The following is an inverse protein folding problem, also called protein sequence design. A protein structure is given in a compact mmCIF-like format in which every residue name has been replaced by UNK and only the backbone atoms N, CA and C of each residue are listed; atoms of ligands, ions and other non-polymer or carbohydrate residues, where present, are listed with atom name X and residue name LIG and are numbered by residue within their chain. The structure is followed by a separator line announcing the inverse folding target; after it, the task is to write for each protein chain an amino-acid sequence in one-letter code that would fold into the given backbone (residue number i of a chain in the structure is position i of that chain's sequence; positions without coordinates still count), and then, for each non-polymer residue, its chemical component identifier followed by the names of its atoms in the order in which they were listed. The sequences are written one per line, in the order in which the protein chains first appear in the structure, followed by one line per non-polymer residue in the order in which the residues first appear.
data_IF_709187904209
#
_entry.id   IF_709187904209
#
_cell.length_a   1.000
_cell.length_b   1.000
_cell.length_c   1.000
_cell.angle_alpha   90.00
_cell.angle_beta   90.00
_cell.angle_gamma   90.00
#
_symmetry.space_group_name_H-M   'P 1'
#
loop_
_entity.id
_entity.type
_entity.pdbx_description
1 polymer ?
#
# COMPACT_ATOMS: atom_id res chain seq x y z
N UNK A 1 2.78 -3.19 -5.74
CA UNK A 1 3.09 -1.65 -5.73
C UNK A 1 2.70 -0.75 -4.64
N UNK A 2 1.22 -0.49 -4.03
CA UNK A 2 1.14 0.70 -4.00
C UNK A 2 1.49 0.78 -2.23
N UNK A 3 1.63 -0.10 -1.58
CA UNK A 3 2.66 -0.09 -0.19
C UNK A 3 3.58 0.43 -0.35
N UNK A 4 4.94 0.05 -1.29
CA UNK A 4 5.66 1.10 -1.92
C UNK A 4 5.87 2.08 -2.35
N UNK A 5 4.67 2.51 -3.15
CA UNK A 5 4.71 3.80 -3.50
C UNK A 5 4.13 4.81 -2.29
N UNK A 6 3.51 4.30 -1.15
CA UNK A 6 3.24 4.99 0.28
C UNK A 6 3.93 5.55 0.87
N UNK A 7 4.79 4.14 1.35
CA UNK A 7 5.49 3.74 2.65
C UNK A 7 7.14 3.51 1.68
N UNK A 8 7.64 3.39 0.46
CA UNK A 8 8.57 3.04 0.46
C UNK A 8 9.00 1.72 0.31
N UNK A 9 8.43 0.95 0.95
CA UNK A 9 8.44 -0.08 1.22
C UNK A 9 7.36 -1.54 0.78
N UNK A 10 7.84 -2.55 0.78
CA UNK A 10 6.97 -3.60 1.12
C UNK A 10 5.98 -4.06 2.34
N UNK A 11 4.96 -4.47 2.42
CA UNK A 11 4.41 -5.27 3.81
C UNK A 11 5.55 -5.94 4.25
N UNK A 12 5.71 -6.93 3.81
CA UNK A 12 6.65 -8.14 3.90
C UNK A 12 8.19 -7.40 4.38
N UNK A 13 8.67 -6.21 3.57
CA UNK A 13 9.77 -5.62 4.06
C UNK A 13 9.85 -5.22 5.81
N UNK A 14 8.44 -4.09 5.91
CA UNK A 14 8.16 -3.71 6.55
C UNK A 14 7.89 -5.04 7.70
N UNK A 15 6.87 -6.20 7.33
CA UNK A 15 6.94 -7.12 8.83
C UNK A 15 8.32 -7.36 9.20
N UNK A 16 8.75 -7.47 8.41
CA UNK A 16 11.18 -8.04 8.72
C UNK A 16 11.16 -7.20 9.77
N UNK A 17 11.43 -5.87 9.34
CA UNK A 17 11.92 -4.69 9.90
C UNK A 17 11.25 -4.43 11.43
N UNK A 18 10.03 -5.15 11.26
CA UNK A 18 8.75 -4.21 12.72
C UNK A 18 8.54 -5.74 13.33
N UNK A 19 9.69 -6.76 13.33
CA UNK A 19 9.17 -8.38 14.08
C UNK A 19 8.76 -7.86 15.05
N UNK A 20 8.92 -6.66 15.87
CA UNK A 20 8.42 -7.00 17.48
C UNK A 20 7.14 -6.05 17.85
N UNK A 21 6.91 -5.57 16.43
CA UNK A 21 4.99 -4.70 16.31
C UNK A 21 4.10 -5.75 16.13
N UNK A 22 3.24 -5.13 16.95
CA UNK A 22 1.68 -5.90 16.62
C UNK A 22 1.04 -5.43 15.38
N UNK A 23 0.60 -5.83 14.52
CA UNK A 23 -0.36 -5.76 13.51
C UNK A 23 0.58 -5.56 12.03
N UNK A 24 -0.10 -4.60 11.38
CA UNK A 24 0.74 -4.43 9.77
C UNK A 24 0.80 -2.90 9.56
N UNK A 25 1.54 -2.50 8.75
CA UNK A 25 1.79 -0.89 8.23
C UNK A 25 0.78 -0.24 8.59
N UNK A 26 -0.52 -0.43 8.01
CA UNK A 26 -1.24 0.68 8.18
C UNK A 26 -2.04 0.98 9.35
N UNK A 27 -1.51 -0.17 10.49
CA UNK A 27 -2.13 0.40 11.96
C UNK A 27 -1.18 1.64 11.98
N UNK A 28 0.04 1.78 11.53
CA UNK A 28 1.12 2.34 12.05
C UNK A 28 1.30 4.11 11.58
N UNK A 29 0.16 3.72 10.30
CA UNK A 29 0.14 5.03 9.19
C UNK A 29 -0.66 5.93 10.00
N UNK A 30 -0.23 7.55 9.18
CA UNK A 30 -1.43 8.27 9.62
C UNK A 30 -2.75 8.35 8.91
N UNK A 31 -3.79 8.79 9.54
CA UNK A 31 -4.66 9.24 8.94
C UNK A 31 -4.88 9.86 7.28
N UNK A 32 -3.71 10.67 7.29
CA UNK A 32 -3.74 11.04 5.90
C UNK A 32 -3.10 10.24 4.90
N UNK A 33 -2.15 9.09 5.42
CA UNK A 33 -1.66 8.05 4.52
C UNK A 33 -2.70 7.14 4.17
N UNK A 34 -3.47 6.80 5.26
CA UNK A 34 -4.78 5.95 4.77
C UNK A 34 -5.80 5.90 4.02
N UNK A 35 -6.35 7.70 3.88
CA UNK A 35 -6.72 8.10 3.04
C UNK A 35 -6.27 8.62 1.54
N UNK A 36 -4.74 8.52 1.14
CA UNK A 36 -4.12 7.98 0.21
C UNK A 36 -4.09 6.67 -0.21
N UNK A 37 -3.98 6.06 0.40
CA UNK A 37 -3.58 4.87 0.33
C UNK A 37 -5.46 3.99 -0.17
N UNK A 38 -6.32 4.13 0.52
CA UNK A 38 -8.08 4.42 -0.06
C UNK A 38 -7.98 4.57 -1.74
N UNK A 39 -7.94 5.74 -1.78
CA UNK A 39 -7.86 6.19 -2.95
C UNK A 39 -6.98 5.87 -4.02
N UNK A 40 -5.76 5.34 -3.82
CA UNK A 40 -4.72 4.67 -4.89
C UNK A 40 -5.35 3.36 -4.77
N UNK A 41 -5.87 2.52 -4.15
CA UNK A 41 -6.73 1.22 -3.84
C UNK A 41 -7.50 1.08 -4.83
N UNK A 42 -9.09 2.36 -4.97
CA UNK A 42 -10.20 2.66 -5.17
C UNK A 42 -9.32 2.72 -6.91
N UNK A 43 -8.64 3.77 -7.25
CA UNK A 43 -8.41 4.00 -8.79
C UNK A 43 -7.28 2.63 -9.49
N UNK A 44 -6.72 1.87 -8.35
CA UNK A 44 -6.09 0.78 -9.00
C UNK A 44 -7.31 -0.50 -8.85
N UNK A 45 -8.10 -0.64 -8.76
CA UNK A 45 -9.71 -1.71 -8.50
C UNK A 45 -9.93 -1.06 -10.15
N UNK A 46 -10.41 0.61 -10.11
CA UNK A 46 -11.27 0.84 -11.24
C UNK A 46 -10.08 0.37 -12.94
N UNK A 47 -8.78 0.84 -12.91
CA UNK A 47 -8.18 0.38 -13.70
C UNK A 47 -8.18 -1.02 -14.16
N UNK A 48 -8.05 -1.84 -13.10
CA UNK A 48 -8.23 -3.12 -13.35
C UNK A 48 -9.12 -3.72 -13.82
N UNK A 49 -11.04 -2.81 -13.94
CA UNK A 49 -11.52 -2.96 -14.57
C UNK A 49 -11.96 -2.82 -16.00
N UNK A 50 -10.80 -1.45 -16.54
CA UNK A 50 -10.52 -1.08 -17.09
C UNK A 50 -9.80 -1.85 -18.58
N UNK A 51 -9.28 -3.26 -17.62
CA UNK A 51 -7.93 -3.50 -18.36
C UNK A 51 -7.05 -3.10 -19.00
N UNK A 52 -6.67 -2.11 -18.26
CA UNK A 52 -5.07 -1.64 -18.03
C UNK A 52 -4.59 -2.01 -17.96
N UNK A 53 -3.21 -1.83 -18.47
CA UNK A 53 -1.92 -2.57 -18.39
C UNK A 53 -1.77 -1.44 -16.50
N UNK A 54 -1.40 -2.50 -15.81
CA UNK A 54 -1.03 -2.03 -14.51
C UNK A 54 0.47 -2.06 -14.74
N UNK A 55 1.31 -0.92 -14.49
CA UNK A 55 2.86 -0.93 -14.69
C UNK A 55 3.21 -1.60 -13.62
N UNK A 56 3.83 -2.84 -13.39
CA UNK A 56 4.66 -3.89 -12.90
C UNK A 56 6.37 -3.35 -12.40
N UNK A 57 6.43 -2.90 -11.93
CA UNK A 57 8.06 -2.02 -11.50
C UNK A 57 8.38 -2.22 -10.18
#
# INVERSE_FOLDING_TARGET
MLNVALFGKTASQWKKENSEKNGNMRDYATLEQLVVLSNMESINALLIHQELPQSED
#
